data_IF_428849461442
#
_entry.id   IF_428849461442
#
_cell.length_a   1.000
_cell.length_b   1.000
_cell.length_c   1.000
_cell.angle_alpha   90.00
_cell.angle_beta   90.00
_cell.angle_gamma   90.00
#
_symmetry.space_group_name_H-M   'P 1'
#
loop_
_entity.id
_entity.type
_entity.pdbx_description
1 polymer ?
#
# COMPACT_ATOMS: atom_id res chain seq x y z
N UNK A 1 8.73 -15.87 -4.29
CA UNK A 1 10.09 -16.84 -4.57
C UNK A 1 10.87 -16.64 -3.14
N UNK A 2 11.80 -17.44 -3.15
CA UNK A 2 12.73 -16.85 -2.19
C UNK A 2 14.03 -16.28 -2.84
N UNK A 3 14.54 -14.97 -1.87
CA UNK A 3 16.21 -14.09 -2.15
C UNK A 3 16.89 -14.44 -1.56
N UNK A 4 18.31 -14.91 -2.25
CA UNK A 4 19.24 -15.52 -1.14
C UNK A 4 20.07 -13.76 -1.03
N UNK A 5 20.17 -13.63 -0.06
CA UNK A 5 20.65 -12.31 1.49
C UNK A 5 22.17 -12.69 0.72
N UNK A 6 22.95 -11.70 -0.24
CA UNK A 6 24.45 -11.72 -0.37
C UNK A 6 24.95 -10.79 0.58
N UNK A 7 24.99 -11.33 1.69
CA UNK A 7 25.29 -10.92 2.62
C UNK A 7 27.56 -10.37 2.69
N UNK A 8 28.06 -11.07 1.99
CA UNK A 8 29.57 -11.15 2.12
C UNK A 8 29.56 -9.78 1.14
N UNK A 9 28.92 -9.71 -0.04
CA UNK A 9 28.86 -8.73 -0.78
C UNK A 9 28.23 -7.61 0.03
N UNK A 10 27.62 -7.59 0.68
CA UNK A 10 27.27 -6.29 1.66
C UNK A 10 28.29 -5.76 2.84
N UNK A 11 28.80 -6.91 3.39
CA UNK A 11 29.68 -6.76 3.69
C UNK A 11 31.31 -6.40 3.50
N UNK A 12 31.90 -6.54 1.95
CA UNK A 12 32.96 -6.03 1.55
C UNK A 12 32.78 -4.95 0.83
N UNK A 13 31.55 -4.23 0.32
CA UNK A 13 31.60 -3.26 0.03
C UNK A 13 31.06 -1.94 1.10
N UNK A 14 31.12 -2.13 2.51
CA UNK A 14 30.65 -1.40 3.11
C UNK A 14 32.17 -1.16 4.05
N UNK A 15 32.04 0.38 4.22
CA UNK A 15 33.19 0.52 5.04
C UNK A 15 33.19 0.41 6.43
N UNK A 16 34.43 -0.76 7.07
CA UNK A 16 34.20 -0.44 8.59
C UNK A 16 34.24 -1.81 9.00
N UNK A 17 34.76 -2.43 10.69
CA UNK A 17 34.23 -3.69 10.67
C UNK A 17 33.31 -4.23 11.41
N UNK A 18 32.19 -3.00 11.63
CA UNK A 18 31.14 -3.62 12.22
C UNK A 18 30.05 -2.87 11.46
N UNK A 19 29.48 -3.72 10.36
CA UNK A 19 28.23 -3.54 9.96
C UNK A 19 26.63 -4.10 11.23
N UNK A 20 26.11 -2.61 11.33
CA UNK A 20 24.96 -2.84 12.04
C UNK A 20 23.59 -2.37 10.88
N UNK A 21 23.01 -3.41 11.08
CA UNK A 21 21.71 -3.10 10.21
C UNK A 21 20.57 -2.64 10.95
N UNK A 22 20.91 -0.80 10.07
CA UNK A 22 19.79 -0.05 10.88
C UNK A 22 18.68 0.32 9.81
N UNK A 23 17.60 0.09 10.19
CA UNK A 23 16.07 0.00 9.13
C UNK A 23 16.05 1.46 8.55
N UNK A 24 16.99 2.63 8.91
CA UNK A 24 16.41 3.56 8.00
C UNK A 24 17.56 4.02 6.98
N UNK A 25 18.83 3.02 7.06
CA UNK A 25 19.96 3.19 6.11
C UNK A 25 19.87 1.72 5.14
N UNK A 26 19.45 0.87 4.92
CA UNK A 26 19.33 -0.63 3.86
C UNK A 26 19.52 0.01 3.00
N UNK A 27 18.64 1.16 1.78
CA UNK A 27 19.19 1.52 1.05
C UNK A 27 20.37 1.76 0.69
N UNK A 28 21.30 2.66 1.75
CA UNK A 28 22.71 3.07 1.52
C UNK A 28 23.72 1.69 1.77
N UNK A 29 22.98 0.92 2.61
CA UNK A 29 24.39 -0.14 3.13
C UNK A 29 24.00 -1.48 1.94
N UNK A 30 22.99 -1.63 1.10
CA UNK A 30 22.83 -2.63 -0.01
C UNK A 30 21.89 -2.19 -1.07
N UNK A 31 22.69 -1.14 -1.87
CA UNK A 31 21.99 -0.35 -2.89
C UNK A 31 21.97 -1.54 -3.87
N UNK A 32 22.33 -2.13 -4.16
CA UNK A 32 22.61 -3.21 -5.33
C UNK A 32 21.06 -4.30 -4.93
N UNK A 33 21.40 -4.71 -3.56
CA UNK A 33 20.10 -5.97 -3.51
C UNK A 33 18.99 -5.24 -3.27
N UNK A 34 18.63 -3.36 -2.64
CA UNK A 34 17.71 -2.91 -2.73
C UNK A 34 16.70 -2.66 -4.19
N UNK A 35 18.09 -2.40 -5.19
CA UNK A 35 17.11 -2.41 -6.58
C UNK A 35 16.83 -3.80 -6.82
N UNK A 36 17.78 -4.48 -6.67
CA UNK A 36 17.17 -6.10 -7.19
C UNK A 36 16.10 -6.03 -6.80
N UNK A 37 15.54 -6.39 -5.15
CA UNK A 37 14.34 -6.32 -4.75
C UNK A 37 13.13 -5.37 -5.63
N UNK A 38 13.26 -4.24 -5.84
CA UNK A 38 12.83 -3.62 -6.46
C UNK A 38 12.02 -3.72 -7.67
N UNK A 39 13.33 -4.44 -9.05
CA UNK A 39 13.28 -4.58 -9.98
C UNK A 39 12.24 -6.06 -9.83
N UNK A 40 12.85 -6.76 -9.31
CA UNK A 40 11.58 -7.97 -9.32
C UNK A 40 10.10 -7.96 -8.67
N UNK A 41 10.30 -7.20 -7.61
CA UNK A 41 8.91 -6.69 -7.30
C UNK A 41 8.24 -5.86 -8.36
N UNK A 42 8.92 -4.84 -9.28
CA UNK A 42 7.90 -4.39 -10.60
C UNK A 42 7.67 -5.10 -11.25
N UNK A 43 8.27 -6.50 -11.50
CA UNK A 43 8.07 -7.48 -12.19
C UNK A 43 6.82 -8.53 -12.08
N UNK A 44 6.04 -8.02 -10.83
CA UNK A 44 4.90 -8.99 -10.18
C UNK A 44 5.07 -10.12 -8.98
N UNK A 45 6.36 -9.84 -8.52
CA UNK A 45 7.04 -11.13 -7.79
C UNK A 45 7.52 -10.32 -6.53
N UNK A 46 6.61 -11.00 -5.66
CA UNK A 46 7.31 -11.04 -3.96
C UNK A 46 8.14 -11.88 -3.54
N UNK A 47 8.92 -11.46 -2.69
CA UNK A 47 10.40 -11.98 -2.26
C UNK A 47 10.12 -12.33 -0.40
N UNK A 48 10.49 -13.14 -0.10
CA UNK A 48 11.39 -13.51 1.75
C UNK A 48 12.85 -13.50 1.29
N UNK A 49 13.57 -12.65 2.13
CA UNK A 49 15.14 -12.79 2.12
C UNK A 49 15.34 -14.15 3.36
N UNK A 50 16.25 -14.81 2.35
CA UNK A 50 16.74 -16.29 2.85
C UNK A 50 18.64 -16.13 3.60
N UNK A 51 19.05 -16.17 4.57
CA UNK A 51 20.27 -16.41 4.40
C UNK A 51 20.94 -17.94 4.51
N UNK A 52 22.31 -17.69 4.02
CA UNK A 52 23.10 -19.21 3.75
C UNK A 52 22.56 -20.14 4.27
N UNK A 53 22.67 -20.09 5.73
CA UNK A 53 21.91 -20.96 6.42
C UNK A 53 20.57 -21.94 6.22
N UNK A 54 19.76 -20.81 5.84
CA UNK A 54 18.67 -21.17 5.41
C UNK A 54 18.55 -22.37 3.50
N UNK A 55 19.41 -21.42 3.22
CA UNK A 55 19.54 -21.94 1.73
C UNK A 55 20.24 -23.66 1.77
N UNK A 56 21.08 -23.47 2.77
CA UNK A 56 22.11 -24.77 2.67
C UNK A 56 20.90 -26.27 3.77
N UNK A 57 20.00 -25.49 4.26
CA UNK A 57 19.28 -26.20 5.39
C UNK A 57 17.55 -26.54 4.21
N UNK A 58 17.75 -25.67 2.86
CA UNK A 58 16.51 -26.12 2.30
C UNK A 58 16.48 -27.23 1.61
N UNK A 59 15.12 -28.33 1.00
CA UNK A 59 15.45 -29.16 0.67
C UNK A 59 14.29 -29.20 -0.65
N UNK A 60 14.09 -29.65 -1.99
CA UNK A 60 13.27 -29.92 -3.15
C UNK A 60 12.24 -31.03 -2.75
N UNK A 61 11.21 -30.56 -2.97
CA UNK A 61 10.05 -31.48 -2.81
C UNK A 61 9.21 -31.30 -3.41
N UNK A 62 9.08 -32.08 -4.86
CA UNK A 62 8.33 -32.38 -6.15
C UNK A 62 8.35 -30.86 -6.51
N UNK A 63 9.58 -30.40 -6.99
CA UNK A 63 10.22 -29.04 -7.62
C UNK A 63 9.87 -27.80 -6.60
N UNK A 64 9.17 -27.79 -5.51
CA UNK A 64 9.43 -26.58 -4.52
C UNK A 64 10.51 -26.96 -3.46
N UNK A 65 10.46 -25.72 -3.25
CA UNK A 65 12.00 -25.25 -1.58
C UNK A 65 11.37 -25.04 -0.85
N UNK A 66 11.41 -26.14 0.14
CA UNK A 66 11.02 -26.04 1.37
C UNK A 66 12.54 -25.69 2.48
N UNK A 67 11.75 -24.57 2.97
CA UNK A 67 12.95 -23.85 3.69
C UNK A 67 12.52 -24.81 5.22
N UNK A 68 13.67 -24.43 6.28
CA UNK A 68 13.23 -25.18 7.38
C UNK A 68 12.48 -24.16 8.56
N UNK A 69 12.09 -22.89 8.29
CA UNK A 69 11.02 -21.80 8.65
C UNK A 69 9.44 -22.32 8.51
N UNK A 70 9.55 -23.94 7.36
CA UNK A 70 8.39 -24.06 7.40
C UNK A 70 8.18 -23.59 5.54
N UNK A 71 8.45 -22.40 5.53
CA UNK A 71 7.89 -22.21 3.57
C UNK A 71 8.47 -22.46 2.69
N UNK A 72 7.63 -22.95 1.32
CA UNK A 72 7.46 -23.51 0.78
C UNK A 72 7.72 -22.33 -0.85
N UNK A 73 8.85 -22.71 -1.57
CA UNK A 73 8.56 -21.63 -2.81
C UNK A 73 8.87 -22.06 -3.97
N UNK A 74 8.55 -21.60 -5.19
CA UNK A 74 8.79 -22.34 -6.34
C UNK A 74 10.15 -22.27 -7.23
N UNK A 75 10.75 -21.11 -6.17
CA UNK A 75 12.16 -20.72 -6.74
C UNK A 75 12.76 -20.18 -5.78
N UNK A 76 14.21 -20.12 -6.02
CA UNK A 76 15.67 -19.42 -5.33
C UNK A 76 16.35 -18.52 -6.04
N UNK A 77 15.98 -17.00 -6.08
CA UNK A 77 16.73 -16.19 -6.38
C UNK A 77 18.30 -15.23 -5.76
N UNK A 78 19.39 -15.03 -6.65
CA UNK A 78 20.36 -15.40 -6.40
C UNK A 78 20.73 -13.64 -7.27
N UNK A 79 20.76 -12.56 -6.10
CA UNK A 79 20.70 -11.75 -6.90
C UNK A 79 21.65 -11.02 -7.54
N UNK A 80 23.08 -11.12 -8.01
CA UNK A 80 24.21 -10.64 -8.64
C UNK A 80 25.02 -10.81 -7.72
N UNK A 81 25.47 -11.86 -6.70
CA UNK A 81 25.93 -12.37 -5.73
C UNK A 81 27.57 -12.27 -6.87
N UNK A 82 28.98 -11.59 -5.96
CA UNK A 82 30.09 -11.79 -6.66
C UNK A 82 30.70 -12.37 -5.25
N UNK A 83 30.33 -12.99 -4.20
CA UNK A 83 31.31 -13.99 -3.04
C UNK A 83 30.04 -14.76 -2.40
N UNK A 84 30.61 -15.78 -2.66
CA UNK A 84 29.56 -16.77 -2.18
C UNK A 84 30.56 -18.29 -1.30
N UNK A 85 30.19 -18.89 -0.35
CA UNK A 85 30.48 -19.83 -0.10
C UNK A 85 31.00 -21.26 -1.15
N UNK A 86 31.61 -22.08 -1.05
CA UNK A 86 31.43 -23.35 -1.72
C UNK A 86 30.07 -23.89 -1.35
N UNK A 87 29.73 -23.85 -0.19
CA UNK A 87 29.01 -24.99 0.37
C UNK A 87 27.39 -24.95 -0.26
N UNK A 88 27.36 -23.58 -0.34
CA UNK A 88 26.06 -22.67 -0.89
C UNK A 88 25.84 -23.19 -2.18
N UNK A 89 26.98 -22.79 -2.82
CA UNK A 89 26.82 -22.74 -4.32
C UNK A 89 26.52 -24.76 -4.72
N UNK A 90 26.90 -25.50 -3.87
CA UNK A 90 26.97 -26.73 -3.95
C UNK A 90 25.48 -27.06 -3.95
N UNK A 91 24.92 -26.62 -2.61
CA UNK A 91 23.65 -26.77 -2.03
C UNK A 91 22.58 -26.15 -2.99
N UNK A 92 22.92 -25.19 -4.05
CA UNK A 92 21.96 -24.66 -5.25
C UNK A 92 21.99 -25.76 -6.27
N UNK A 93 23.39 -26.09 -6.57
CA UNK A 93 23.42 -26.93 -7.86
C UNK A 93 22.67 -28.53 -7.15
N UNK A 94 22.69 -28.91 -6.27
CA UNK A 94 22.20 -30.18 -5.55
C UNK A 94 20.49 -30.04 -5.15
N UNK A 95 20.16 -28.48 -5.38
CA UNK A 95 18.84 -27.99 -5.49
C UNK A 95 18.20 -28.28 -6.84
N UNK A 96 18.80 -28.03 -7.18
CA UNK A 96 18.67 -27.77 -8.88
C UNK A 96 18.41 -29.37 -9.68
N UNK A 97 19.81 -30.24 -9.23
CA UNK A 97 19.26 -31.73 -9.44
C UNK A 97 17.99 -32.18 -9.01
N UNK A 98 17.99 -31.88 -8.19
CA UNK A 98 16.57 -32.49 -7.25
C UNK A 98 15.16 -31.69 -7.58
N UNK A 99 15.47 -30.96 -8.83
CA UNK A 99 14.20 -30.14 -9.65
C UNK A 99 13.91 -28.87 -8.89
N UNK A 100 14.80 -28.37 -8.60
CA UNK A 100 14.06 -26.95 -7.77
C UNK A 100 14.48 -25.70 -8.85
N UNK A 101 14.22 -24.59 -8.89
CA UNK A 101 13.94 -23.74 -10.20
C UNK A 101 15.21 -22.98 -9.46
N UNK A 102 16.32 -22.93 -9.70
CA UNK A 102 17.67 -21.56 -9.05
C UNK A 102 17.77 -20.29 -10.31
N UNK A 103 17.67 -19.46 -9.57
CA UNK A 103 17.30 -18.14 -10.83
C UNK A 103 18.77 -17.22 -10.41
N UNK A 104 19.58 -17.44 -10.98
CA UNK A 104 21.23 -15.76 -11.43
C UNK A 104 20.53 -14.65 -11.70
N UNK A 105 20.46 -13.50 -11.16
CA UNK A 105 20.27 -12.58 -11.89
C UNK A 105 20.96 -11.69 -12.14
N UNK A 106 21.98 -11.05 -13.13
CA UNK A 106 22.76 -10.04 -13.69
C UNK A 106 24.29 -10.55 -13.61
N UNK A 107 24.57 -11.87 -12.79
CA UNK A 107 26.00 -12.73 -12.80
C UNK A 107 25.83 -14.36 -12.02
N UNK A 108 27.05 -14.44 -12.53
CA UNK A 108 27.09 -15.75 -11.16
C UNK A 108 28.03 -15.05 -10.31
N UNK A 109 27.83 -16.06 -9.70
CA UNK A 109 29.13 -15.87 -7.93
C UNK A 109 30.73 -16.59 -8.63
N UNK A 110 31.39 -15.31 -8.07
CA UNK A 110 32.84 -14.85 -8.97
C UNK A 110 33.43 -15.40 -7.84
N UNK A 111 33.84 -15.75 -6.76
CA UNK A 111 34.82 -16.07 -5.72
C UNK A 111 34.04 -16.27 -4.26
N UNK A 112 34.96 -16.83 -3.68
CA UNK A 112 34.58 -17.25 -2.29
C UNK A 112 34.80 -16.14 -0.95
N UNK A 113 34.43 -15.75 0.18
CA UNK A 113 34.43 -15.36 0.96
C UNK A 113 35.54 -15.29 1.90
N UNK A 114 36.53 -14.38 2.77
CA UNK A 114 37.29 -14.70 3.56
C UNK A 114 38.88 -15.17 3.29
N UNK A 115 39.44 -15.43 4.45
CA UNK A 115 41.06 -15.89 3.72
C UNK A 115 41.61 -17.11 4.27
N UNK A 116 40.49 -17.84 5.22
CA UNK A 116 40.70 -19.13 5.39
C UNK A 116 40.92 -20.06 4.54
N UNK A 117 42.10 -21.40 4.04
CA UNK A 117 41.88 -22.10 3.24
C UNK A 117 41.68 -21.80 1.98
N UNK A 118 42.00 -20.54 1.92
CA UNK A 118 41.72 -19.54 0.36
C UNK A 118 41.49 -20.67 -1.03
N UNK A 119 43.25 -20.69 -1.46
CA UNK A 119 43.23 -21.86 -2.33
C UNK A 119 42.64 -23.06 -2.78
N UNK A 120 42.47 -23.50 -1.19
CA UNK A 120 41.88 -24.44 -1.62
C UNK A 120 40.30 -24.13 -1.29
N UNK A 121 39.25 -23.56 -1.06
CA UNK A 121 38.19 -22.75 -1.46
C UNK A 121 38.06 -22.41 -2.54
N UNK A 122 38.72 -21.54 -3.50
CA UNK A 122 38.60 -21.56 -4.53
C UNK A 122 38.99 -22.61 -5.64
N UNK A 123 39.43 -23.38 -5.43
CA UNK A 123 39.76 -24.85 -6.10
C UNK A 123 38.61 -25.43 -6.03
N UNK A 124 37.88 -25.73 -4.93
CA UNK A 124 36.24 -26.47 -5.08
C UNK A 124 35.23 -25.60 -5.60
N UNK A 125 35.09 -24.42 -5.10
CA UNK A 125 34.39 -23.45 -5.57
C UNK A 125 34.29 -23.26 -7.41
N UNK A 126 35.37 -23.64 -7.69
CA UNK A 126 35.98 -23.36 -9.33
C UNK A 126 35.34 -24.25 -9.85
N UNK A 127 35.78 -25.43 -9.21
CA UNK A 127 34.85 -26.68 -9.82
C UNK A 127 33.03 -26.84 -9.65
N UNK A 128 32.75 -26.40 -8.90
CA UNK A 128 31.66 -26.16 -8.96
C UNK A 128 30.78 -25.54 -9.86
N UNK A 129 30.91 -24.29 -9.62
CA UNK A 129 30.65 -23.14 -10.77
C UNK A 129 30.99 -24.00 -12.19
N UNK A 130 31.95 -24.68 -12.63
CA UNK A 130 32.31 -24.96 -14.10
C UNK A 130 30.51 -26.11 -14.15
N UNK A 131 30.80 -27.30 -12.43
CA UNK A 131 29.89 -28.39 -12.90
C UNK A 131 27.95 -27.35 -12.95
N UNK A 132 27.93 -26.19 -12.49
CA UNK A 132 26.45 -25.52 -12.38
C UNK A 132 26.33 -24.90 -14.36
N UNK A 133 27.75 -24.18 -14.28
CA UNK A 133 27.66 -23.06 -15.48
C UNK A 133 28.08 -24.03 -17.10
N UNK A 134 28.61 -24.92 -17.25
CA UNK A 134 29.61 -25.45 -17.54
C UNK A 134 28.69 -26.43 -18.79
N UNK A 135 27.58 -26.69 -18.44
CA UNK A 135 26.44 -27.38 -19.78
C UNK A 135 24.93 -26.64 -18.93
N UNK A 136 24.06 -26.65 -20.06
CA UNK A 136 22.50 -26.00 -20.02
C UNK A 136 22.06 -27.28 -19.00
N UNK A 137 21.51 -26.58 -17.57
CA UNK A 137 21.09 -27.19 -16.82
C UNK A 137 19.29 -26.66 -16.56
N UNK A 138 18.09 -27.82 -16.66
CA UNK A 138 16.98 -27.66 -17.19
C UNK A 138 16.09 -26.43 -16.16
N UNK A 139 16.70 -26.97 -14.55
CA UNK A 139 16.40 -25.98 -13.84
C UNK A 139 17.15 -24.73 -12.99
N UNK A 140 18.18 -24.25 -13.83
CA UNK A 140 19.22 -23.23 -13.54
C UNK A 140 19.15 -22.26 -14.79
N UNK A 141 18.25 -20.86 -14.52
CA UNK A 141 18.02 -19.55 -15.11
C UNK A 141 19.01 -18.81 -14.59
N UNK A 142 19.14 -18.41 -15.94
CA UNK A 142 20.38 -16.69 -15.49
C UNK A 142 20.07 -15.93 -16.80
N UNK A 143 19.97 -14.69 -16.25
CA UNK A 143 19.33 -13.49 -17.55
C UNK A 143 19.67 -12.39 -16.38
N UNK A 144 20.34 -11.06 -17.32
CA UNK A 144 20.02 -9.78 -17.05
C UNK A 144 18.67 -8.70 -16.84
N UNK A 145 17.99 -9.46 -17.76
CA UNK A 145 16.61 -9.12 -18.12
C UNK A 145 15.69 -9.47 -16.91
N UNK A 146 15.50 -8.88 -15.54
CA UNK A 146 14.60 -9.49 -14.66
C UNK A 146 13.38 -9.77 -14.80
N UNK A 147 11.91 -9.29 -15.23
CA UNK A 147 11.38 -9.72 -16.04
C UNK A 147 11.31 -10.76 -16.24
N UNK A 148 12.19 -10.88 -17.48
CA UNK A 148 11.95 -11.98 -18.93
C UNK A 148 12.21 -13.29 -18.13
N UNK A 149 13.53 -12.85 -17.25
CA UNK A 149 14.28 -14.08 -16.62
C UNK A 149 13.26 -15.07 -15.72
N UNK A 150 12.47 -14.12 -14.55
CA UNK A 150 11.42 -14.48 -13.52
C UNK A 150 10.40 -14.97 -14.43
N UNK A 151 9.99 -14.78 -15.24
CA UNK A 151 8.53 -15.31 -16.06
C UNK A 151 9.38 -16.87 -17.05
N UNK A 152 10.59 -17.20 -17.01
CA UNK A 152 11.07 -18.24 -17.64
C UNK A 152 10.95 -19.82 -16.54
N UNK A 153 10.56 -19.21 -14.68
CA UNK A 153 10.43 -20.00 -13.93
C UNK A 153 9.47 -20.54 -14.01
N UNK A 154 7.76 -20.29 -14.95
CA UNK A 154 7.08 -20.84 -14.95
C UNK A 154 6.01 -20.27 -13.73
N UNK A 155 6.35 -19.03 -12.72
CA UNK A 155 6.16 -18.56 -11.32
C UNK A 155 5.24 -17.24 -12.23
N UNK A 156 3.38 -17.47 -12.11
CA UNK A 156 2.69 -16.78 -12.30
C UNK A 156 3.26 -14.86 -11.67
N UNK A 157 3.30 -14.51 -12.49
CA UNK A 157 3.40 -12.71 -11.84
C UNK A 157 2.23 -12.06 -11.65
N UNK A 158 2.07 -11.08 -10.42
CA UNK A 158 0.89 -10.58 -10.08
C UNK A 158 0.51 -9.36 -10.77
N UNK A 159 0.07 -9.91 -11.98
CA UNK A 159 -0.80 -8.86 -12.50
C UNK A 159 -1.06 -7.61 -11.67
N UNK A 160 -2.51 -7.87 -10.85
CA UNK A 160 -2.78 -7.21 -10.18
C UNK A 160 -2.05 -5.55 -9.73
N UNK A 161 -0.44 -5.80 -9.62
CA UNK A 161 0.46 -4.96 -9.39
C UNK A 161 1.28 -4.40 -10.62
N UNK A 162 1.10 -5.29 -11.21
CA UNK A 162 2.11 -4.73 -12.93
C UNK A 162 1.43 -3.97 -13.88
N UNK A 163 0.22 -4.37 -13.85
CA UNK A 163 -1.16 -3.82 -15.00
C UNK A 163 -1.87 -2.52 -14.04
N UNK A 164 -2.22 -2.47 -13.02
CA UNK A 164 -3.14 -1.87 -12.08
C UNK A 164 -2.13 -0.77 -11.52
N UNK A 165 -1.34 -1.11 -10.84
CA UNK A 165 -0.28 -0.47 -9.96
C UNK A 165 -0.80 -0.81 -8.25
N UNK A 166 -1.50 -1.93 -8.22
CA UNK A 166 -1.97 -1.97 -6.71
C UNK A 166 -0.90 -2.50 -6.09
N UNK A 167 -0.68 -2.44 -4.67
CA UNK A 167 0.18 -2.99 -3.76
C UNK A 167 -0.55 -4.17 -2.86
N UNK A 168 -0.38 -5.24 -2.80
CA UNK A 168 -0.53 -6.60 -2.10
C UNK A 168 0.27 -7.43 -1.33
N UNK A 169 -0.68 -7.77 -0.55
CA UNK A 169 -0.45 -8.79 0.18
C UNK A 169 -0.95 -10.21 0.22
N UNK A 170 -0.50 -11.44 0.40
CA UNK A 170 -1.52 -12.51 -0.08
C UNK A 170 -0.82 -13.76 0.80
N UNK A 171 -2.02 -14.16 1.38
CA UNK A 171 -1.39 -15.25 2.34
C UNK A 171 -2.83 -16.35 2.21
N UNK A 172 -1.94 -17.40 2.16
CA UNK A 172 -3.05 -19.10 2.11
C UNK A 172 -3.56 -19.05 3.40
N UNK A 173 -4.85 -19.86 3.05
CA UNK A 173 -5.72 -20.21 4.45
C UNK A 173 -6.24 -21.82 3.75
N UNK A 174 -6.86 -22.68 4.84
CA UNK A 174 -7.15 -23.81 4.43
C UNK A 174 -8.21 -23.78 3.04
N UNK A 175 -9.33 -22.85 2.78
CA UNK A 175 -10.39 -22.92 2.41
C UNK A 175 -9.17 -22.21 0.51
N UNK A 176 -8.31 -21.10 0.91
CA UNK A 176 -8.19 -20.49 -0.77
C UNK A 176 -7.09 -19.60 0.30
N UNK A 177 -7.13 -18.05 -0.14
CA UNK A 177 -6.47 -17.31 -0.25
C UNK A 177 -6.92 -15.79 0.62
N UNK A 178 -6.31 -14.49 1.16
CA UNK A 178 -6.14 -13.51 1.39
C UNK A 178 -5.68 -12.64 0.96
N UNK A 179 -5.90 -11.34 0.36
CA UNK A 179 -5.52 -10.86 0.13
C UNK A 179 -6.18 -9.37 0.95
N UNK A 180 -5.07 -8.66 0.92
CA UNK A 180 -5.03 -7.15 1.46
C UNK A 180 -4.39 -5.94 0.35
N UNK A 181 -4.88 -5.40 -0.70
CA UNK A 181 -5.03 -4.76 -1.58
C UNK A 181 -4.88 -2.98 -1.16
N UNK A 182 -4.04 -2.39 -1.50
CA UNK A 182 -4.00 -0.88 -1.44
C UNK A 182 -3.70 -0.24 -2.71
N UNK A 183 -4.38 0.97 -3.05
CA UNK A 183 -4.35 1.43 -4.07
C UNK A 183 -3.72 2.61 -3.96
N UNK A 184 -2.41 2.39 -3.54
CA UNK A 184 -1.17 3.52 -3.44
C UNK A 184 -0.49 3.98 -4.90
N UNK A 185 -1.88 4.86 -5.61
CA UNK A 185 -1.72 5.17 -7.21
C UNK A 185 -2.42 6.14 -7.44
N UNK A 186 -1.96 7.15 -8.88
CA UNK A 186 -2.32 8.22 -9.02
C UNK A 186 -3.48 8.47 -9.53
N UNK A 187 -4.76 7.10 -9.65
CA UNK A 187 -5.74 6.56 -10.68
C UNK A 187 -6.68 5.77 -9.78
N UNK A 188 -7.90 5.52 -10.38
CA UNK A 188 -9.12 4.41 -9.82
C UNK A 188 -8.44 3.12 -10.48
N UNK A 189 -9.21 2.61 -9.81
CA UNK A 189 -8.93 1.19 -10.10
C UNK A 189 -10.55 0.82 -10.25
N UNK A 190 -11.35 0.71 -11.48
CA UNK A 190 -12.20 0.28 -11.90
C UNK A 190 -13.00 -0.63 -13.47
N UNK A 191 -12.87 -2.09 -12.81
CA UNK A 191 -12.62 -3.14 -13.81
C UNK A 191 -12.32 -4.59 -13.13
N UNK A 192 -12.16 -5.57 -14.24
CA UNK A 192 -11.76 -6.28 -13.44
C UNK A 192 -10.16 -6.69 -13.42
N UNK A 193 -9.82 -6.96 -12.29
CA UNK A 193 -8.53 -7.12 -12.05
C UNK A 193 -7.89 -9.10 -11.94
N UNK A 194 -7.19 -9.23 -12.48
CA UNK A 194 -6.41 -10.94 -12.18
C UNK A 194 -6.20 -11.37 -11.05
N UNK A 195 -6.40 -12.92 -10.72
CA UNK A 195 -5.79 -12.87 -9.61
C UNK A 195 -4.75 -14.26 -9.74
N UNK A 196 -3.59 -14.14 -9.51
CA UNK A 196 -2.72 -15.72 -9.45
C UNK A 196 -3.40 -17.02 -8.96
N UNK A 197 -4.55 -16.95 -8.19
CA UNK A 197 -4.91 -17.75 -7.54
C UNK A 197 -6.29 -18.43 -8.21
N UNK A 198 -6.61 -19.95 -8.27
CA UNK A 198 -7.81 -20.03 -8.50
C UNK A 198 -9.03 -19.26 -7.47
N UNK A 199 -9.73 -19.25 -7.70
CA UNK A 199 -11.53 -18.79 -7.04
C UNK A 199 -12.76 -19.27 -7.29
N UNK A 200 -13.49 -20.07 -7.13
CA UNK A 200 -15.09 -20.49 -6.66
C UNK A 200 -15.50 -19.03 -6.48
N UNK A 201 -15.00 -18.53 -4.87
CA UNK A 201 -15.94 -17.06 -4.37
C UNK A 201 -15.01 -16.28 -3.87
N UNK A 202 -15.39 -15.23 -4.30
CA UNK A 202 -14.80 -14.17 -3.52
C UNK A 202 -15.51 -13.37 -2.30
N UNK A 203 -14.99 -12.98 -1.47
CA UNK A 203 -15.74 -11.75 -0.53
C UNK A 203 -14.56 -10.53 -0.40
N UNK A 204 -15.31 -9.57 -0.48
CA UNK A 204 -14.83 -8.12 -0.22
C UNK A 204 -15.13 -7.60 1.20
N UNK A 205 -14.04 -6.94 1.78
CA UNK A 205 -14.12 -6.12 2.71
C UNK A 205 -13.50 -4.71 2.94
N UNK A 206 -14.16 -3.79 3.40
CA UNK A 206 -13.62 -2.89 3.48
C UNK A 206 -13.31 -2.28 4.81
N UNK A 207 -12.18 -2.43 5.24
CA UNK A 207 -11.59 -1.75 6.61
C UNK A 207 -12.07 -0.60 7.11
N UNK A 208 -12.52 0.43 6.22
CA UNK A 208 -12.70 1.91 6.73
C UNK A 208 -13.93 2.05 6.90
N UNK A 209 -14.91 1.40 6.76
CA UNK A 209 -16.57 1.38 6.96
C UNK A 209 -17.32 0.32 7.47
N UNK A 210 -16.48 -0.67 7.12
CA UNK A 210 -16.90 -2.66 7.32
C UNK A 210 -18.06 -2.76 6.58
N UNK A 211 -17.74 -2.42 5.40
CA UNK A 211 -18.27 -2.62 4.13
C UNK A 211 -18.46 -4.06 3.46
N UNK A 212 -19.21 -4.92 3.66
CA UNK A 212 -18.78 -6.62 2.99
C UNK A 212 -19.57 -6.84 1.96
N UNK A 213 -19.54 -7.81 1.24
CA UNK A 213 -20.16 -8.70 0.41
C UNK A 213 -19.20 -9.67 -0.54
N UNK A 214 -20.16 -10.37 -1.63
CA UNK A 214 -19.40 -11.30 -2.71
C UNK A 214 -19.25 -10.08 -3.35
N UNK A 215 -18.20 -10.58 -4.06
CA UNK A 215 -17.15 -9.76 -5.45
C UNK A 215 -17.97 -10.01 -6.54
N UNK A 216 -18.15 -9.64 -7.67
CA UNK A 216 -18.05 -10.32 -9.13
C UNK A 216 -16.75 -10.85 -9.43
N UNK A 217 -17.33 -11.96 -9.45
CA UNK A 217 -15.74 -12.76 -9.99
C UNK A 217 -16.22 -14.34 -10.93
N UNK A 218 -15.36 -13.65 -12.00
CA UNK A 218 -15.35 -14.33 -13.47
C UNK A 218 -14.04 -15.26 -14.00
N UNK A 219 -14.39 -15.94 -15.10
CA UNK A 219 -13.21 -16.86 -15.04
C UNK A 219 -12.49 -16.17 -16.75
N UNK A 220 -11.72 -16.00 -17.61
CA UNK A 220 -11.27 -15.78 -18.67
C UNK A 220 -10.21 -16.18 -18.99
N UNK A 221 -10.03 -17.14 -20.30
CA UNK A 221 -8.89 -17.25 -20.69
C UNK A 221 -8.32 -18.48 -19.92
N UNK A 222 -8.93 -19.16 -18.78
CA UNK A 222 -8.23 -19.80 -17.54
C UNK A 222 -7.46 -18.80 -16.59
N UNK A 223 -7.69 -17.28 -16.43
CA UNK A 223 -7.40 -16.66 -15.55
C UNK A 223 -9.06 -16.39 -14.91
N UNK A 224 -8.56 -16.42 -13.18
CA UNK A 224 -9.26 -15.70 -12.54
C UNK A 224 -9.28 -14.12 -12.12
N UNK A 225 -10.59 -13.91 -12.31
CA UNK A 225 -10.40 -11.74 -12.33
C UNK A 225 -11.55 -11.79 -11.50
N UNK A 226 -11.58 -10.60 -10.54
CA UNK A 226 -12.26 -10.52 -9.80
C UNK A 226 -12.81 -8.65 -9.76
N UNK A 227 -14.25 -8.29 -10.16
CA UNK A 227 -13.89 -6.50 -10.71
C UNK A 227 -13.87 -5.69 -9.00
N UNK A 228 -13.40 -4.82 -9.42
CA UNK A 228 -12.64 -4.01 -8.31
C UNK A 228 -13.37 -2.98 -8.78
N UNK A 229 -13.85 -1.82 -7.55
CA UNK A 229 -13.88 -0.35 -7.39
C UNK A 229 -13.46 -0.08 -6.44
N UNK A 230 -12.06 0.50 -6.60
CA UNK A 230 -11.55 1.43 -5.63
C UNK A 230 -10.50 2.83 -6.21
N UNK A 231 -11.08 3.76 -5.30
CA UNK A 231 -10.37 5.00 -5.41
C UNK A 231 -8.78 4.86 -5.17
N UNK A 232 -7.99 5.89 -5.47
CA UNK A 232 -6.69 5.97 -5.35
C UNK A 232 -6.97 6.32 -3.76
N UNK A 233 -5.51 5.96 -3.10
CA UNK A 233 -5.66 6.11 -1.84
C UNK A 233 -6.45 5.03 -0.67
N UNK A 234 -7.51 4.04 -1.72
CA UNK A 234 -7.82 3.17 -0.56
C UNK A 234 -7.00 1.66 -0.47
N UNK A 235 -8.12 0.72 0.29
CA UNK A 235 -7.18 -0.39 0.64
C UNK A 235 -8.74 -1.46 0.54
N UNK A 236 -8.47 -2.37 0.46
CA UNK A 236 -9.77 -3.57 1.20
C UNK A 236 -9.04 -4.92 0.81
N UNK A 237 -10.02 -5.66 1.76
CA UNK A 237 -9.42 -7.05 1.78
C UNK A 237 -10.39 -7.70 0.60
N UNK A 238 -9.57 -8.84 0.22
CA UNK A 238 -10.19 -9.80 -0.92
C UNK A 238 -10.12 -11.61 -0.65
N UNK A 239 -10.99 -11.63 0.53
CA UNK A 239 -11.01 -13.43 1.09
C UNK A 239 -11.62 -14.65 -0.19
N UNK A 240 -10.28 -14.83 -0.86
CA UNK A 240 -10.91 -16.10 -1.93
C UNK A 240 -11.18 -17.53 -1.64
N UNK A 241 -12.37 -18.14 -1.99
CA UNK A 241 -12.37 -19.28 -1.77
C UNK A 241 -12.12 -20.60 -3.03
N UNK A 242 -11.30 -21.00 -2.83
CA UNK A 242 -11.10 -22.38 -3.88
C UNK A 242 -12.09 -23.35 -4.35
N UNK A 243 -12.30 -23.85 -3.03
CA UNK A 243 -14.18 -25.13 -3.42
C UNK A 243 -15.44 -24.65 -2.79
N UNK A 244 -15.68 -23.26 -2.14
CA UNK A 244 -16.72 -23.05 -1.95
C UNK A 244 -17.25 -21.81 -2.20
N UNK A 245 -18.40 -21.96 -2.40
CA UNK A 245 -19.43 -21.01 -2.74
C UNK A 245 -20.35 -20.53 -1.80
N UNK A 246 -19.80 -19.11 -1.28
CA UNK A 246 -19.81 -18.09 -0.48
C UNK A 246 -21.86 -17.74 -0.47
N UNK A 247 -22.63 -18.06 0.59
CA UNK A 247 -23.77 -17.39 0.52
C UNK A 247 -23.56 -15.93 1.40
N UNK A 248 -23.51 -15.01 0.69
CA UNK A 248 -23.72 -13.63 1.46
C UNK A 248 -24.39 -12.68 0.10
N UNK A 249 -24.83 -10.97 0.91
CA UNK A 249 -25.31 -10.31 -0.50
C UNK A 249 -23.90 -9.98 -1.45
N UNK A 250 -24.22 -9.35 -2.30
CA UNK A 250 -23.16 -8.97 -3.36
C UNK A 250 -22.64 -7.76 -2.38
N UNK A 251 -21.50 -7.45 -2.83
CA UNK A 251 -20.24 -6.34 -2.57
C UNK A 251 -21.12 -4.98 -3.57
N UNK A 252 -21.44 -3.56 -3.14
CA UNK A 252 -22.00 -2.83 -3.67
C UNK A 252 -21.24 -2.67 -4.78
N UNK A 253 -21.65 -1.65 -6.08
CA UNK A 253 -21.15 -1.64 -6.80
C UNK A 253 -22.11 -0.48 -7.51
N UNK A 254 -21.27 0.49 -7.91
CA UNK A 254 -22.33 1.60 -8.48
C UNK A 254 -21.50 2.35 -9.76
N UNK A 255 -22.36 2.83 -10.79
CA UNK A 255 -21.95 4.06 -11.55
C UNK A 255 -22.41 5.42 -11.61
N UNK A 256 -21.60 6.28 -11.56
CA UNK A 256 -22.48 7.20 -11.59
C UNK A 256 -23.98 7.70 -12.67
N UNK A 257 -24.94 7.64 -11.94
CA UNK A 257 -25.84 8.16 -12.44
C UNK A 257 -26.30 9.50 -13.27
N UNK A 258 -25.29 10.29 -13.00
CA UNK A 258 -25.55 11.84 -13.47
C UNK A 258 -24.47 12.43 -12.76
N UNK A 259 -24.20 13.66 -13.55
CA UNK A 259 -23.00 14.82 -13.57
C UNK A 259 -23.02 15.00 -11.42
N UNK A 260 -21.90 15.53 -11.11
CA UNK A 260 -21.82 15.76 -9.37
C UNK A 260 -22.34 17.15 -9.17
N UNK A 261 -23.41 17.15 -8.66
CA UNK A 261 -24.05 18.41 -7.70
C UNK A 261 -23.22 19.10 -6.95
N UNK A 262 -22.69 20.13 -7.41
CA UNK A 262 -21.52 20.85 -6.56
C UNK A 262 -22.54 21.86 -5.49
N UNK A 263 -21.76 21.78 -4.26
CA UNK A 263 -22.31 22.85 -2.83
C UNK A 263 -21.97 24.15 -3.07
N UNK A 264 -22.67 25.31 -2.93
CA UNK A 264 -22.32 26.81 -3.22
C UNK A 264 -20.90 27.04 -2.60
N UNK A 265 -19.93 27.71 -2.53
CA UNK A 265 -18.64 28.34 -1.82
C UNK A 265 -19.40 28.73 -0.43
N UNK A 266 -19.96 29.23 -0.59
CA UNK A 266 -20.81 29.79 1.05
C UNK A 266 -20.89 29.20 2.33
N UNK A 267 -20.97 28.91 3.56
CA UNK A 267 -21.36 28.45 4.54
C UNK A 267 -21.72 28.95 5.48
N UNK A 268 -22.62 28.40 6.21
CA UNK A 268 -22.80 29.18 8.02
C UNK A 268 -21.34 28.31 8.72
N UNK A 269 -21.01 28.98 9.44
CA UNK A 269 -19.58 28.31 10.03
C UNK A 269 -19.53 29.00 11.52
N UNK A 270 -18.58 27.95 12.35
CA UNK A 270 -18.01 28.16 13.79
C UNK A 270 -17.05 27.70 14.00
N UNK A 271 -16.24 28.08 14.51
CA UNK A 271 -14.96 27.53 15.97
C UNK A 271 -15.70 26.40 16.94
N UNK A 272 -16.09 25.34 16.74
CA UNK A 272 -16.48 24.25 18.08
C UNK A 272 -15.47 24.11 19.06
N UNK A 273 -13.72 23.89 18.92
CA UNK A 273 -13.08 24.64 19.57
C UNK A 273 -11.63 24.86 19.07
N UNK A 274 -10.98 25.70 19.63
CA UNK A 274 -9.83 26.58 18.93
C UNK A 274 -8.93 26.87 19.90
N UNK A 275 -7.79 26.48 19.84
CA UNK A 275 -6.80 27.22 20.98
C UNK A 275 -5.71 27.43 20.18
N UNK A 276 -5.19 28.98 20.08
CA UNK A 276 -5.74 29.79 21.05
C UNK A 276 -6.98 29.91 20.66
N UNK A 277 -7.69 30.63 21.52
CA UNK A 277 -9.11 30.77 21.53
C UNK A 277 -9.43 32.19 20.10
N UNK A 278 -10.15 31.68 19.05
CA UNK A 278 -10.20 32.54 17.94
C UNK A 278 -11.61 33.52 18.03
N UNK A 279 -11.94 34.76 17.65
CA UNK A 279 -12.79 35.56 17.63
C UNK A 279 -12.54 36.66 16.31
N UNK A 280 -13.93 37.31 15.95
CA UNK A 280 -14.30 38.15 15.04
C UNK A 280 -14.15 37.23 13.71
N UNK A 281 -14.11 36.04 13.37
CA UNK A 281 -14.70 35.18 12.33
C UNK A 281 -16.26 35.40 11.97
N UNK A 282 -16.29 35.38 10.60
CA UNK A 282 -17.82 35.82 10.37
C UNK A 282 -18.53 34.55 10.53
N UNK A 283 -20.18 34.03 10.51
CA UNK A 283 -21.03 33.24 10.71
C UNK A 283 -21.13 32.76 8.97
N UNK A 284 -20.50 33.35 8.57
CA UNK A 284 -20.74 32.74 7.08
C UNK A 284 -19.31 32.41 6.26
N UNK A 285 -18.45 31.90 5.79
CA UNK A 285 -17.77 31.70 5.05
C UNK A 285 -17.31 30.85 3.70
N UNK A 286 -16.56 31.46 3.01
CA UNK A 286 -16.37 30.38 1.71
C UNK A 286 -15.58 29.44 1.75
N UNK A 287 -15.89 28.49 1.20
CA UNK A 287 -14.60 27.22 1.58
C UNK A 287 -13.67 27.63 1.26
N UNK A 288 -12.36 27.04 1.71
CA UNK A 288 -10.86 27.24 1.72
C UNK A 288 -10.19 27.38 3.12
N UNK A 289 -8.24 27.66 2.86
CA UNK A 289 -8.10 27.46 4.55
C UNK A 289 -8.21 28.54 5.28
N UNK A 290 -8.48 28.29 6.24
CA UNK A 290 -8.69 28.81 7.86
C UNK A 290 -7.55 30.05 8.03
N UNK A 291 -6.59 29.74 7.44
CA UNK A 291 -5.30 30.93 7.22
C UNK A 291 -6.00 31.91 6.08
N UNK A 292 -6.61 31.80 5.62
CA UNK A 292 -7.16 33.17 4.76
C UNK A 292 -8.11 33.49 5.51
N UNK A 293 -8.83 33.09 6.28
CA UNK A 293 -10.05 33.42 6.88
C UNK A 293 -9.57 35.01 7.79
N UNK A 294 -11.13 36.07 7.87
CA UNK A 294 -10.49 37.28 9.15
C UNK A 294 -10.75 36.65 10.27
N UNK A 295 -10.03 37.19 11.04
CA UNK A 295 -10.48 37.11 12.58
C UNK A 295 -8.76 37.15 13.61
N UNK A 296 -9.23 36.96 14.57
CA UNK A 296 -7.86 37.22 15.77
C UNK A 296 -7.59 35.49 15.39
N UNK A 297 -6.65 35.32 15.62
CA UNK A 297 -6.26 34.15 16.03
C UNK A 297 -5.86 32.80 15.15
N UNK A 298 -7.09 32.81 14.16
CA UNK A 298 -7.65 31.89 12.95
C UNK A 298 -6.12 31.23 12.22
N UNK A 299 -5.32 31.73 11.53
CA UNK A 299 -3.85 31.07 10.96
C UNK A 299 -3.07 30.51 12.35
N UNK A 300 -3.42 30.76 13.15
CA UNK A 300 -2.26 30.17 14.68
C UNK A 300 -3.60 29.38 15.38
N UNK A 301 -4.44 28.86 14.93
CA UNK A 301 -5.20 27.87 15.72
C UNK A 301 -4.91 26.41 15.84
N UNK A 302 -5.08 25.67 16.43
CA UNK A 302 -5.66 23.85 16.43
C UNK A 302 -6.76 24.02 17.03
N UNK A 303 -8.06 23.16 15.87
CA UNK A 303 -8.98 22.74 16.68
C UNK A 303 -9.73 22.38 15.90
N UNK A 304 -11.61 22.51 16.30
CA UNK A 304 -12.17 22.13 15.33
C UNK A 304 -13.61 22.89 14.60
N UNK A 305 -13.56 22.95 13.35
CA UNK A 305 -14.61 23.95 13.18
C UNK A 305 -16.03 23.23 12.02
N UNK A 306 -16.72 23.91 12.35
CA UNK A 306 -18.05 22.99 12.29
C UNK A 306 -19.02 24.36 10.95
N UNK A 307 -18.95 23.16 9.60
CA UNK A 307 -19.79 24.15 8.29
C UNK A 307 -20.61 23.41 8.49
N UNK A 308 -22.05 24.24 8.21
CA UNK A 308 -23.36 23.52 7.77
C UNK A 308 -24.02 24.02 6.72
N UNK A 309 -24.75 23.60 5.96
CA UNK A 309 -25.25 23.92 4.69
C UNK A 309 -26.32 23.20 4.62
N UNK A 310 -27.37 24.26 3.84
CA UNK A 310 -28.58 23.70 3.66
C UNK A 310 -29.06 23.94 1.96
N UNK A 311 -29.38 22.31 1.65
CA UNK A 311 -29.78 22.17 0.02
C UNK A 311 -31.22 21.59 -0.28
N UNK A 312 -31.46 21.53 -1.13
CA UNK A 312 -33.00 21.04 -1.27
C UNK A 312 -32.54 19.75 -2.29
N UNK A 313 -33.01 18.52 -2.54
CA UNK A 313 -32.79 17.27 -3.33
C UNK A 313 -34.02 16.77 -3.90
N UNK A 314 -34.11 17.27 -5.04
CA UNK A 314 -35.10 16.77 -5.86
C UNK A 314 -35.30 15.07 -6.42
N UNK A 315 -33.78 14.69 -6.59
CA UNK A 315 -33.47 13.96 -7.45
C UNK A 315 -33.60 12.36 -6.88
N UNK A 316 -34.13 11.53 -6.82
CA UNK A 316 -34.11 10.16 -6.95
C UNK A 316 -32.54 9.59 -7.58
N UNK A 317 -31.99 8.76 -6.51
CA UNK A 317 -30.93 7.67 -7.21
C UNK A 317 -31.02 6.41 -6.10
N UNK A 318 -30.08 5.06 -6.95
CA UNK A 318 -29.98 4.33 -5.90
C UNK A 318 -28.95 4.29 -4.49
N UNK A 319 -28.13 5.35 -4.64
CA UNK A 319 -27.21 5.39 -4.06
C UNK A 319 -26.65 7.48 -4.21
N UNK A 320 -26.07 7.61 -3.37
CA UNK A 320 -25.39 9.19 -3.23
C UNK A 320 -24.57 8.87 -2.66
N UNK A 321 -22.98 9.50 -3.27
CA UNK A 321 -21.99 10.18 -2.92
C UNK A 321 -21.99 11.18 -2.64
N UNK A 322 -21.21 11.67 -1.16
CA UNK A 322 -20.70 12.92 -0.82
C UNK A 322 -19.01 13.03 -0.84
N UNK A 323 -18.37 14.04 -1.61
CA UNK A 323 -17.01 13.84 -1.74
C UNK A 323 -17.01 15.71 -0.94
N UNK A 324 -16.03 15.31 -0.16
CA UNK A 324 -15.68 16.97 0.82
C UNK A 324 -14.77 17.30 -0.09
N UNK A 325 -14.12 17.17 -1.30
CA UNK A 325 -12.54 17.85 -2.16
C UNK A 325 -11.41 17.57 -1.17
N UNK A 326 -10.57 18.55 -1.02
CA UNK A 326 -9.43 18.78 0.20
C UNK A 326 -10.07 18.96 1.51
N UNK A 327 -10.04 18.32 2.38
CA UNK A 327 -9.63 18.91 3.61
C UNK A 327 -8.39 18.41 4.67
N UNK A 328 -8.24 19.69 5.43
CA UNK A 328 -7.25 19.69 6.05
C UNK A 328 -7.37 19.59 7.61
N UNK A 329 -7.75 18.75 8.38
CA UNK A 329 -6.84 17.41 7.85
C UNK A 329 -7.88 16.15 8.11
N UNK A 330 -9.04 16.38 8.69
CA UNK A 330 -10.13 15.23 9.23
C UNK A 330 -11.16 16.00 9.03
N UNK A 331 -12.34 15.36 8.88
CA UNK A 331 -13.75 16.05 8.90
C UNK A 331 -14.69 14.90 9.58
N UNK A 332 -15.54 14.94 10.05
CA UNK A 332 -16.77 14.17 10.91
C UNK A 332 -18.09 14.63 10.46
N UNK A 333 -18.29 13.98 9.17
CA UNK A 333 -19.88 14.47 8.70
C UNK A 333 -21.76 13.89 9.55
N UNK A 334 -21.87 14.46 9.13
CA UNK A 334 -23.91 14.40 9.64
C UNK A 334 -24.78 15.15 8.69
N UNK A 335 -25.66 14.20 8.36
CA UNK A 335 -27.07 15.05 7.57
C UNK A 335 -27.82 14.86 8.59
N UNK A 336 -28.74 15.47 8.34
CA UNK A 336 -29.83 15.46 9.21
C UNK A 336 -29.82 15.59 10.42
N UNK A 337 -28.45 15.87 11.23
CA UNK A 337 -28.31 15.53 12.88
C UNK A 337 -27.94 14.44 12.64
N UNK A 338 -27.75 13.17 11.86
CA UNK A 338 -27.27 12.22 12.15
C UNK A 338 -26.11 11.85 11.79
N UNK A 339 -25.11 10.94 12.86
CA UNK A 339 -23.55 10.70 12.06
C UNK A 339 -23.33 9.95 11.48
N UNK A 340 -22.42 10.18 10.04
CA UNK A 340 -22.88 9.35 8.45
C UNK A 340 -21.42 8.60 8.54
N UNK A 341 -20.12 9.75 9.19
CA UNK A 341 -18.80 8.65 8.81
C UNK A 341 -17.84 9.92 9.80
N UNK A 342 -16.63 9.32 9.88
CA UNK A 342 -15.68 10.40 10.22
C UNK A 342 -14.59 9.81 8.95
N UNK A 343 -13.85 10.86 8.37
CA UNK A 343 -13.23 10.71 7.39
C UNK A 343 -11.89 11.62 7.63
N UNK A 344 -10.62 10.73 7.34
CA UNK A 344 -9.29 11.00 8.22
C UNK A 344 -8.06 10.61 7.30
N UNK A 345 -8.35 9.67 6.05
CA UNK A 345 -7.62 9.44 5.01
C UNK A 345 -8.52 10.09 3.43
N UNK A 346 -7.69 10.18 2.90
CA UNK A 346 -8.34 10.18 0.90
C UNK A 346 -8.61 8.81 0.79
N UNK A 347 -9.91 8.78 -0.31
CA UNK A 347 -10.75 9.83 -0.61
C UNK A 347 -11.27 10.35 0.69
N UNK A 348 -12.03 11.94 0.90
CA UNK A 348 -12.47 12.21 1.96
C UNK A 348 -14.09 12.25 1.00
N UNK A 349 -14.43 11.11 1.30
CA UNK A 349 -16.01 10.89 0.89
C UNK A 349 -16.34 9.74 1.17
N UNK A 350 -17.70 9.67 1.44
CA UNK A 350 -18.74 8.69 1.63
C UNK A 350 -19.96 8.26 1.40
N UNK A 351 -20.58 7.16 0.84
CA UNK A 351 -22.04 7.08 0.93
C UNK A 351 -23.00 7.53 1.74
N UNK A 352 -24.25 8.60 1.07
CA UNK A 352 -25.40 9.09 2.07
C UNK A 352 -26.26 8.58 2.17
N UNK A 353 -26.80 8.18 1.26
CA UNK A 353 -28.12 7.83 0.34
C UNK A 353 -29.28 7.45 1.80
N UNK A 354 -28.59 6.88 2.63
CA UNK A 354 -29.73 6.83 3.91
C UNK A 354 -29.65 7.86 4.45
N UNK A 355 -29.19 8.84 4.31
CA UNK A 355 -29.30 9.84 5.71
C UNK A 355 -30.17 11.05 4.72
N UNK A 356 -30.30 10.57 3.37
CA UNK A 356 -30.76 11.65 2.56
C UNK A 356 -32.53 11.87 2.73
N UNK A 357 -33.03 12.67 2.30
CA UNK A 357 -34.58 13.19 2.19
C UNK A 357 -35.21 13.37 1.25
N UNK A 358 -36.32 13.47 0.46
CA UNK A 358 -36.79 14.44 -0.33
C UNK A 358 -37.05 15.90 0.31
N UNK A 359 -36.64 16.97 -0.50
CA UNK A 359 -36.87 18.30 -0.14
C UNK A 359 -35.19 18.47 0.62
N UNK A 360 -35.79 19.27 1.97
CA UNK A 360 -34.55 19.86 2.80
C UNK A 360 -33.55 19.04 3.61
N UNK A 361 -32.56 19.55 3.32
CA UNK A 361 -31.47 18.58 3.99
C UNK A 361 -30.03 19.66 4.89
N UNK A 362 -29.67 19.00 5.67
CA UNK A 362 -28.84 19.96 6.52
C UNK A 362 -27.50 18.82 6.60
N UNK A 363 -26.47 19.61 5.88
CA UNK A 363 -24.97 19.32 6.11
C UNK A 363 -24.38 19.80 6.73
N UNK A 364 -23.69 18.83 7.80
CA UNK A 364 -23.00 19.73 9.11
C UNK A 364 -21.24 18.73 8.68
N UNK A 365 -20.68 19.48 8.66
CA UNK A 365 -18.84 19.15 8.29
C UNK A 365 -18.29 19.74 9.60
N UNK A 366 -17.67 19.01 10.69
CA UNK A 366 -16.63 19.20 11.54
C UNK A 366 -15.18 18.80 11.07
N UNK A 367 -14.85 19.74 10.67
CA UNK A 367 -13.14 19.82 10.11
C UNK A 367 -12.15 20.14 10.98
N UNK A 368 -11.29 19.15 11.35
CA UNK A 368 -10.03 19.43 12.78
C UNK A 368 -8.51 19.43 11.93
N UNK A 369 -7.86 20.52 12.04
CA UNK A 369 -6.59 20.48 11.52
C UNK A 369 -5.49 19.93 12.45
N UNK A 370 -4.75 20.20 11.83
CA UNK A 370 -3.11 19.79 12.95
C UNK A 370 -2.89 20.90 13.62
N UNK A 371 -1.77 20.39 14.94
CA UNK A 371 -1.63 21.40 15.94
C UNK A 371 -0.25 22.19 15.43
N UNK A 372 -0.12 21.76 14.14
CA UNK A 372 1.31 22.05 13.19
C UNK A 372 1.40 23.69 13.55
N UNK A 373 -0.13 24.97 13.34
CA UNK A 373 0.00 26.32 12.95
C UNK A 373 0.16 26.92 14.78
N UNK A 374 -0.82 26.46 15.18
CA UNK A 374 -0.09 26.41 16.78
C UNK A 374 1.36 26.29 17.92
N UNK A 375 2.10 25.01 17.10
CA UNK A 375 3.41 25.13 17.66
C UNK A 375 4.11 25.89 16.74
N UNK A 376 3.94 26.19 16.52
CA UNK A 376 4.64 27.41 15.12
C UNK A 376 4.65 28.71 15.76
N UNK A 377 3.50 28.92 16.00
CA UNK A 377 2.99 30.39 16.85
C UNK A 377 3.54 30.49 18.40
N UNK A 378 3.20 29.34 19.04
CA UNK A 378 4.04 29.08 20.28
C UNK A 378 5.33 29.42 20.38
N UNK A 379 6.26 28.66 19.77
CA UNK A 379 7.98 29.01 19.25
C UNK A 379 7.97 30.29 18.56
N UNK A 380 7.21 30.80 18.05
CA UNK A 380 7.91 32.31 17.53
C UNK A 380 7.67 33.29 19.04
N UNK A 381 6.76 32.90 19.73
CA UNK A 381 6.37 33.73 20.91
C UNK A 381 6.99 33.47 22.53
N UNK A 382 8.06 31.82 22.12
CA UNK A 382 8.96 31.64 23.12
C UNK A 382 7.70 31.33 24.33
N UNK A 383 6.51 30.49 23.63
CA UNK A 383 5.65 29.76 25.21
C UNK A 383 6.29 28.68 25.34
N UNK A 384 6.67 28.16 26.49
CA UNK A 384 7.20 27.20 27.08
C UNK A 384 5.95 25.82 26.74
N UNK A 385 6.04 25.51 25.86
CA UNK A 385 4.98 24.44 25.45
C UNK A 385 5.79 22.63 25.28
N UNK A 386 7.06 22.63 25.63
CA UNK A 386 7.57 21.24 25.47
C UNK A 386 8.07 21.05 26.55
N UNK A 387 7.50 19.92 27.19
CA UNK A 387 7.26 19.20 28.30
C UNK A 387 8.16 18.44 28.92
N UNK A 388 8.30 17.52 27.39
CA UNK A 388 9.50 16.73 27.49
C UNK A 388 10.81 16.73 26.80
N UNK A 389 11.70 16.48 27.09
CA UNK A 389 13.09 16.48 26.21
C UNK A 389 13.00 16.06 25.04
N UNK A 390 12.42 15.08 24.72
CA UNK A 390 12.23 14.53 23.55
C UNK A 390 10.89 13.80 22.84
N UNK A 391 10.31 13.96 23.36
CA UNK A 391 8.79 13.32 22.79
C UNK A 391 7.77 14.02 22.52
N UNK A 392 7.73 15.33 22.54
CA UNK A 392 6.41 16.50 22.56
C UNK A 392 6.05 16.30 20.68
N UNK A 393 7.48 16.91 19.95
CA UNK A 393 6.80 16.35 18.26
C UNK A 393 8.79 16.75 18.20
N UNK A 394 9.13 15.42 17.51
CA UNK A 394 10.58 15.45 17.13
C UNK A 394 10.62 15.29 15.00
N UNK A 395 11.70 15.40 15.12
CA UNK A 395 11.71 15.77 14.09
C UNK A 395 12.64 14.34 13.19
N UNK A 396 12.17 13.93 11.97
CA UNK A 396 12.98 12.33 11.28
C UNK A 396 14.13 12.02 11.97
N UNK A 397 14.80 13.19 11.62
CA UNK A 397 16.34 13.47 11.80
C UNK A 397 17.06 13.74 13.45
N UNK A 398 15.69 13.74 14.02
CA UNK A 398 15.97 14.35 15.63
C UNK A 398 17.00 16.07 15.65
N UNK A 399 16.94 16.80 14.34
CA UNK A 399 17.36 18.26 14.34
C UNK A 399 16.87 18.59 15.38
N UNK A 400 18.03 19.07 16.77
CA UNK A 400 17.19 20.08 17.77
C UNK A 400 17.26 21.56 16.82
N UNK A 401 15.93 21.58 17.07
CA UNK A 401 15.50 23.40 16.80
C UNK A 401 14.07 23.85 17.12
N UNK A 402 13.17 24.46 16.95
CA UNK A 402 12.21 25.10 16.65
C UNK A 402 11.44 25.42 15.69
N UNK A 403 10.07 24.87 15.80
CA UNK A 403 9.02 25.08 14.90
C UNK A 403 8.81 26.22 13.95
N UNK A 404 9.24 27.59 14.84
CA UNK A 404 8.87 29.09 14.66
C UNK A 404 8.75 29.23 13.31
N UNK A 405 9.68 28.70 12.47
CA UNK A 405 10.21 29.20 11.32
C UNK A 405 9.31 28.54 10.02
N UNK A 406 7.93 27.61 10.83
CA UNK A 406 7.27 27.09 9.85
C UNK A 406 6.14 28.46 9.55
N UNK A 407 5.78 27.92 8.30
CA UNK A 407 5.08 29.07 7.80
C UNK A 407 3.09 28.41 8.23
N UNK A 408 2.49 29.37 8.69
CA UNK A 408 0.34 28.52 8.58
C UNK A 408 0.30 27.28 7.26
N UNK A 409 -0.20 26.23 7.80
CA UNK A 409 -0.25 25.06 6.75
C UNK A 409 -1.76 25.38 6.59
N UNK A 410 -2.25 25.03 5.70
CA UNK A 410 -3.43 25.05 4.79
C UNK A 410 -4.63 24.34 6.17
N UNK A 411 -5.67 24.72 6.41
CA UNK A 411 -6.51 23.83 7.85
C UNK A 411 -8.00 24.45 7.28
N UNK A 412 -8.52 23.48 7.33
CA UNK A 412 -10.64 23.58 7.12
C UNK A 412 -10.58 22.55 5.75
N UNK A 413 -12.04 22.77 5.45
CA UNK A 413 -12.35 22.85 4.33
C UNK A 413 -12.89 23.36 3.11
N UNK A 414 -11.63 22.64 2.34
CA UNK A 414 -11.24 23.61 0.96
C UNK A 414 -11.80 23.48 -0.04
N UNK A 415 -12.87 22.23 -0.28
CA UNK A 415 -13.57 21.62 -1.33
C UNK A 415 -12.56 21.68 -2.49
N UNK A 416 -13.64 20.68 -3.79
CA UNK A 416 -14.56 21.35 -3.68
C UNK A 416 -15.71 20.57 -3.23
N UNK A 417 -16.83 20.82 -2.69
CA UNK A 417 -17.79 19.86 -2.03
C UNK A 417 -18.94 19.63 -3.35
N UNK A 418 -19.12 18.29 -3.19
CA UNK A 418 -20.04 18.00 -4.56
C UNK A 418 -21.01 16.30 -3.45
N UNK A 419 -22.23 16.40 -4.28
CA UNK A 419 -22.90 15.33 -3.89
C UNK A 419 -23.56 14.43 -4.75
N UNK A 420 -23.12 13.29 -5.15
CA UNK A 420 -23.35 12.42 -6.90
C UNK A 420 -24.05 11.46 -6.92
N UNK A 421 -24.99 11.58 -7.76
CA UNK A 421 -26.55 10.51 -8.16
C UNK A 421 -25.71 9.44 -8.30
N UNK A 422 -25.81 8.12 -7.63
CA UNK A 422 -25.13 6.90 -8.17
C UNK A 422 -25.95 5.87 -8.62
N UNK A 423 -26.42 4.46 -9.40
CA UNK A 423 -26.94 3.77 -9.95
C UNK A 423 -26.11 2.10 -9.31
N UNK A 424 -26.71 1.34 -8.74
CA UNK A 424 -26.46 0.46 -8.43
C UNK A 424 -26.04 -0.31 -9.83
N UNK A 425 -24.96 -1.60 -9.71
CA UNK A 425 -25.05 -2.35 -10.92
C UNK A 425 -25.39 -3.51 -10.64
N UNK A 426 -25.75 -4.49 -11.23
CA UNK A 426 -26.21 -5.53 -10.98
C UNK A 426 -25.47 -6.69 -11.37
N UNK A 427 -24.57 -6.65 -10.19
CA UNK A 427 -23.08 -7.80 -10.22
C UNK A 427 -23.34 -9.00 -10.68
N UNK A 428 -25.25 -9.50 -10.60
CA UNK A 428 -24.99 -10.61 -11.59
C UNK A 428 -25.19 -10.14 -13.45
N UNK A 429 -25.45 -9.22 -13.61
CA UNK A 429 -24.90 -8.62 -15.15
C UNK A 429 -23.49 -8.73 -15.61
N UNK A 430 -22.63 -8.19 -14.23
CA UNK A 430 -21.22 -7.97 -15.00
C UNK A 430 -20.39 -9.28 -15.14
N UNK A 431 -20.93 -10.53 -14.54
CA UNK A 431 -20.60 -12.02 -14.98
C UNK A 431 -21.60 -12.42 -16.17
N UNK A 432 -22.01 -11.79 -16.62
CA UNK A 432 -22.97 -12.30 -17.94
C UNK A 432 -22.67 -11.84 -19.09
N UNK A 433 -22.07 -11.05 -19.23
CA UNK A 433 -21.53 -9.87 -20.06
C UNK A 433 -20.17 -10.11 -20.72
N UNK A 434 -19.99 -11.56 -21.28
CA UNK A 434 -19.35 -12.69 -21.74
C UNK A 434 -19.03 -13.07 -22.78
#
# INVERSE_FOLDING_TARGET
MALSLPLYDMWQEQDGRLLMFDIHKMDRRAPRFIEAVNKIRAAGYDVDYISDRFVEQTVCRDGALLTPGGTAYKALVVPGAKLMPTEVLRKLLALADDGATIIFLDQYPEDVPGWGRLDERRKEFRTVLQDLTGKAHPHILFGTDYAATLAQAHVPAERLHTDFGLNYLRRAHDDGYLYFLSALTGRDTDGWVPLTVPATSVVRYNPMDGTWGKAPLRVRDGQTEVYLQLASGESTFLQTFTSQQVEAAAYPTYKKAAEPLPFGAEWDFRFVESNPAVSGVPAYVTLGSWTDLPGENVANTMGTACYTYRFRLSAEADEWLLSLGDVRESARVRINGQEVATLWALPYSCLVGRYLKPGENVLEVEVTNLPANRIAEMDRRQVPWRKFKDINVATINYKKGTYAHWQPMESGLLGPVSLTPLQAMDNGQLTMDN
#
